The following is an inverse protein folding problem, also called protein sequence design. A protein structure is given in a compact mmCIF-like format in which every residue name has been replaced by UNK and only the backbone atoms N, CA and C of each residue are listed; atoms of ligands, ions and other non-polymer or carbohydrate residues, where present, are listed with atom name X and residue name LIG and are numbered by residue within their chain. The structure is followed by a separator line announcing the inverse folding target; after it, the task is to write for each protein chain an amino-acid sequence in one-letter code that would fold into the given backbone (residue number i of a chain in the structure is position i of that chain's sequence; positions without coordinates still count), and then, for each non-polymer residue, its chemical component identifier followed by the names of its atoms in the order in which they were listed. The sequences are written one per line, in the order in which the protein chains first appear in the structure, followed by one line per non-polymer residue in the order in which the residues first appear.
data_IF_938306687558
#
_entry.id   IF_938306687558
#
_cell.length_a   1.000
_cell.length_b   1.000
_cell.length_c   1.000
_cell.angle_alpha   90.00
_cell.angle_beta   90.00
_cell.angle_gamma   90.00
#
_symmetry.space_group_name_H-M   'P 1'
#
loop_
_entity.id
_entity.type
_entity.pdbx_description
1 polymer ?
#
# COMPACT_ATOMS: atom_id res chain seq x y z
N UNK A 1 -17.55 12.18 20.18
CA UNK A 1 -16.79 11.18 19.65
C UNK A 1 -17.85 10.27 17.99
N UNK A 2 -17.31 11.34 16.83
CA UNK A 2 -18.24 10.83 15.93
C UNK A 2 -17.96 9.81 15.77
N UNK A 3 -18.84 9.11 15.11
CA UNK A 3 -18.67 7.55 14.57
C UNK A 3 -18.75 7.95 13.31
N UNK A 4 -17.29 7.74 12.28
CA UNK A 4 -17.85 8.21 11.06
C UNK A 4 -18.37 6.18 10.72
N UNK A 5 -19.46 6.79 9.85
CA UNK A 5 -20.25 6.05 9.29
C UNK A 5 -19.59 5.99 7.57
N UNK A 6 -18.93 4.49 7.96
CA UNK A 6 -18.04 4.02 6.49
C UNK A 6 -19.15 3.74 5.61
N UNK A 7 -18.93 4.63 4.48
CA UNK A 7 -20.12 4.65 3.85
C UNK A 7 -19.59 3.67 2.68
N UNK A 8 -20.22 2.06 2.90
CA UNK A 8 -19.86 1.67 1.74
C UNK A 8 -20.56 1.63 0.26
N UNK A 9 -19.84 1.84 -0.74
CA UNK A 9 -19.98 1.50 -1.85
C UNK A 9 -20.23 0.78 -2.43
N UNK A 10 -21.48 -0.02 -2.70
CA UNK A 10 -21.37 -1.13 -4.02
C UNK A 10 -21.51 -0.59 -5.82
N UNK A 11 -20.89 -1.20 -6.34
CA UNK A 11 -20.97 -0.98 -7.44
C UNK A 11 -21.53 -1.83 -8.48
N UNK A 12 -22.62 -1.99 -9.34
CA UNK A 12 -23.21 -2.96 -9.91
C UNK A 12 -22.80 -3.43 -11.19
N UNK A 13 -21.91 -4.43 -11.31
CA UNK A 13 -21.26 -4.75 -12.65
C UNK A 13 -22.13 -5.50 -13.33
N UNK A 14 -22.29 -6.00 -14.49
CA UNK A 14 -23.13 -6.56 -15.44
C UNK A 14 -22.81 -8.05 -15.29
N UNK A 15 -23.94 -9.00 -15.16
CA UNK A 15 -23.04 -10.37 -14.81
C UNK A 15 -22.21 -10.55 -16.25
N UNK A 16 -21.11 -11.57 -15.95
CA UNK A 16 -20.53 -11.81 -16.98
C UNK A 16 -19.04 -10.32 -17.06
N UNK A 17 -19.20 -9.61 -16.94
CA UNK A 17 -18.42 -8.67 -17.27
C UNK A 17 -16.97 -9.18 -16.81
N UNK A 18 -16.16 -8.83 -17.93
CA UNK A 18 -14.27 -9.52 -17.57
C UNK A 18 -13.69 -8.43 -16.87
N UNK A 19 -13.53 -8.87 -15.49
CA UNK A 19 -12.70 -8.25 -14.65
C UNK A 19 -11.00 -8.44 -14.21
N UNK A 20 -10.86 -9.81 -15.38
CA UNK A 20 -9.63 -10.22 -15.07
C UNK A 20 -8.25 -9.42 -14.80
N UNK A 21 -8.06 -8.57 -16.42
CA UNK A 21 -7.33 -7.33 -16.35
C UNK A 21 -7.64 -6.56 -15.17
N UNK A 22 -8.66 -5.75 -14.64
CA UNK A 22 -8.56 -5.66 -13.44
C UNK A 22 -7.97 -5.92 -12.32
N UNK A 23 -8.40 -7.20 -12.01
CA UNK A 23 -7.59 -8.40 -11.09
C UNK A 23 -6.21 -8.29 -11.13
N UNK A 24 -5.31 -8.77 -12.38
CA UNK A 24 -4.46 -8.38 -12.67
C UNK A 24 -3.38 -7.36 -12.42
N UNK A 25 -4.03 -6.47 -13.14
CA UNK A 25 -3.00 -5.11 -12.78
C UNK A 25 -3.17 -4.27 -11.27
N UNK A 26 -4.39 -5.02 -10.20
CA UNK A 26 -4.41 -4.93 -9.40
C UNK A 26 -3.19 -4.81 -8.43
N UNK A 27 -3.27 -6.38 -8.63
CA UNK A 27 -1.94 -7.45 -7.95
C UNK A 27 -1.00 -7.00 -8.41
N UNK A 28 -0.45 -6.42 -9.77
CA UNK A 28 0.70 -5.64 -9.83
C UNK A 28 1.09 -4.58 -8.63
N UNK A 29 0.29 -3.48 -8.98
CA UNK A 29 0.41 -2.69 -8.39
C UNK A 29 0.18 -2.52 -6.91
N UNK A 30 -0.20 -3.44 -6.10
CA UNK A 30 0.17 -4.19 -4.87
C UNK A 30 1.13 -4.59 -4.53
N UNK A 31 1.88 -5.45 -5.47
CA UNK A 31 3.43 -5.80 -5.24
C UNK A 31 4.13 -4.84 -5.62
N UNK A 32 4.30 -4.26 -6.12
CA UNK A 32 4.70 -3.22 -6.24
C UNK A 32 4.88 -2.08 -5.11
N UNK A 33 3.79 -1.60 -4.67
CA UNK A 33 3.80 -1.06 -3.48
C UNK A 33 4.57 -1.98 -2.20
N UNK A 34 4.31 -3.04 -2.39
CA UNK A 34 5.09 -3.74 -0.90
C UNK A 34 6.65 -4.12 -1.40
N UNK A 35 6.88 -4.19 -2.45
CA UNK A 35 7.95 -4.38 -2.65
C UNK A 35 8.85 -2.96 -2.48
N UNK A 36 8.38 -1.94 -3.10
CA UNK A 36 9.35 -0.51 -3.01
C UNK A 36 9.10 -0.51 -1.61
N UNK A 37 8.44 -0.48 -0.68
CA UNK A 37 8.16 -0.57 0.59
C UNK A 37 9.48 -1.13 1.42
N UNK A 38 9.47 -2.54 1.19
CA UNK A 38 10.74 -3.44 1.60
C UNK A 38 12.27 -2.84 1.40
N UNK A 39 12.16 -2.32 0.10
CA UNK A 39 13.27 -1.60 -0.66
C UNK A 39 13.93 -0.49 0.20
N UNK A 40 12.26 -0.04 0.89
CA UNK A 40 13.14 1.15 1.62
C UNK A 40 12.76 1.40 3.06
N UNK A 41 13.25 0.00 3.41
CA UNK A 41 12.90 -0.48 4.57
C UNK A 41 14.09 0.04 5.28
N UNK A 42 14.71 0.67 6.72
CA UNK A 42 16.11 1.31 7.10
C UNK A 42 15.97 0.32 8.22
N UNK A 43 17.34 -0.40 9.29
CA UNK A 43 17.12 -1.07 9.87
C UNK A 43 18.04 -0.41 10.88
N UNK A 44 18.04 -0.46 12.20
CA UNK A 44 18.56 0.22 12.99
C UNK A 44 18.93 -0.81 14.44
N UNK A 45 19.91 -0.55 14.54
CA UNK A 45 20.83 -1.48 15.80
C UNK A 45 20.30 -1.08 17.00
N UNK A 46 19.57 -1.92 17.78
CA UNK A 46 19.45 -1.75 19.40
C UNK A 46 20.12 -3.00 20.51
N UNK A 47 20.20 -2.48 21.28
CA UNK A 47 20.39 -3.41 22.78
C UNK A 47 19.15 -3.67 23.24
N UNK A 48 19.57 -4.77 23.75
CA UNK A 48 18.04 -5.36 25.06
C UNK A 48 18.74 -5.02 26.64
N UNK A 49 18.24 -4.69 27.43
CA UNK A 49 18.86 -4.89 28.33
C UNK A 49 20.07 -5.98 29.15
N UNK A 50 19.59 -7.02 28.39
CA UNK A 50 21.02 -8.10 28.52
C UNK A 50 22.00 -7.79 27.56
N UNK A 51 22.52 -7.24 26.67
CA UNK A 51 23.47 -6.66 25.98
C UNK A 51 23.25 -6.83 24.44
N UNK A 52 21.84 -8.15 24.09
CA UNK A 52 21.87 -8.44 23.40
C UNK A 52 21.55 -7.76 21.99
N UNK A 53 22.11 -7.81 21.03
CA UNK A 53 21.99 -7.42 19.17
C UNK A 53 20.64 -7.10 18.53
N UNK A 54 19.83 -6.10 18.42
CA UNK A 54 18.17 -6.49 17.45
C UNK A 54 18.59 -5.70 16.96
N UNK A 55 18.44 -5.89 15.54
CA UNK A 55 17.75 -5.21 14.84
C UNK A 55 16.19 -4.62 14.70
N UNK A 56 15.65 -3.52 14.06
CA UNK A 56 14.34 -2.64 14.32
C UNK A 56 14.44 -2.17 12.47
N UNK A 57 13.22 -2.71 11.68
CA UNK A 57 12.68 -1.92 10.87
C UNK A 57 12.15 -0.75 11.11
N UNK A 58 12.73 0.17 10.38
CA UNK A 58 11.91 1.33 10.42
C UNK A 58 11.44 1.44 9.00
N UNK A 59 10.18 1.36 8.82
CA UNK A 59 9.20 1.13 8.22
C UNK A 59 8.94 2.56 7.45
N UNK A 60 9.18 3.04 6.39
CA UNK A 60 8.96 4.10 5.75
C UNK A 60 7.41 4.69 5.70
N UNK A 61 6.69 5.73 6.47
CA UNK A 61 5.40 6.08 6.33
C UNK A 61 5.16 7.67 6.30
N UNK A 62 6.08 8.24 6.37
CA UNK A 62 5.96 9.45 6.01
C UNK A 62 4.95 9.96 4.94
N UNK A 63 4.41 11.43 4.72
CA UNK A 63 3.60 11.48 4.14
C UNK A 63 4.82 11.86 2.11
N UNK A 64 6.04 12.06 2.40
CA UNK A 64 6.45 12.25 1.52
C UNK A 64 6.56 10.94 0.50
N UNK A 65 7.06 9.88 1.40
CA UNK A 65 7.20 8.57 1.13
C UNK A 65 5.38 8.15 0.17
N UNK A 66 4.72 7.99 1.35
CA UNK A 66 3.24 7.55 1.13
C UNK A 66 2.68 7.92 0.01
N UNK A 67 2.47 9.37 0.03
CA UNK A 67 1.64 10.16 -0.76
C UNK A 67 2.64 10.99 -2.07
N UNK A 68 3.70 10.62 -2.19
CA UNK A 68 4.21 11.74 -3.26
C UNK A 68 5.24 10.29 -3.79
N UNK A 69 6.03 10.12 -3.52
CA UNK A 69 6.90 8.98 -3.93
C UNK A 69 6.07 7.39 -4.62
N UNK A 70 5.47 6.98 -3.64
CA UNK A 70 4.73 5.64 -3.87
C UNK A 70 3.71 5.92 -4.55
N UNK A 71 2.87 6.99 -4.36
CA UNK A 71 1.80 7.05 -5.02
C UNK A 71 2.07 7.24 -6.45
N UNK A 72 2.87 8.57 -6.98
CA UNK A 72 3.23 8.69 -8.10
C UNK A 72 3.82 7.43 -8.35
N UNK A 73 4.53 6.67 -8.17
CA UNK A 73 5.31 5.85 -9.00
C UNK A 73 3.93 4.39 -9.07
N UNK A 74 3.30 4.53 -8.50
CA UNK A 74 2.35 3.33 -8.81
C UNK A 74 0.76 4.21 -9.78
N UNK A 75 1.10 5.16 -9.67
CA UNK A 75 -0.16 5.73 -10.62
C UNK A 75 0.71 5.84 -12.02
N UNK A 76 2.16 5.74 -12.24
CA UNK A 76 2.72 5.22 -13.59
C UNK A 76 2.09 4.10 -14.72
N UNK A 77 1.28 4.44 -15.28
CA UNK A 77 0.78 3.18 -16.49
C UNK A 77 -0.33 2.39 -15.74
N UNK A 78 -1.45 3.61 -15.00
CA UNK A 78 -2.54 3.24 -14.21
C UNK A 78 -3.73 3.43 -15.12
N UNK A 79 -3.89 2.32 -15.56
CA UNK A 79 -5.56 2.63 -16.30
C UNK A 79 -6.99 3.16 -15.73
N UNK A 80 -6.69 2.66 -14.49
CA UNK A 80 -8.13 2.64 -13.81
C UNK A 80 -8.39 3.46 -12.39
N UNK A 81 -9.30 3.68 -11.79
CA UNK A 81 -9.20 5.20 -10.86
C UNK A 81 -8.26 4.64 -10.24
N UNK A 82 -7.93 6.06 -9.54
CA UNK A 82 -6.74 6.38 -8.72
C UNK A 82 -7.00 5.94 -6.96
N UNK A 83 -8.72 6.20 -6.97
CA UNK A 83 -8.73 5.45 -5.75
C UNK A 83 -8.11 3.69 -5.46
N UNK A 84 -7.89 3.04 -5.89
CA UNK A 84 -7.36 1.87 -6.24
C UNK A 84 -6.12 1.46 -5.81
N UNK A 85 -5.24 2.64 -6.48
CA UNK A 85 -3.99 3.12 -5.97
C UNK A 85 -3.89 3.22 -4.81
N UNK A 86 -4.77 4.31 -4.40
CA UNK A 86 -4.61 4.68 -2.41
C UNK A 86 -5.02 3.30 -2.07
N UNK A 87 -6.37 2.58 -2.36
CA UNK A 87 -6.59 1.37 -1.74
C UNK A 87 -4.99 0.01 -1.68
N UNK A 88 -4.34 -0.05 -2.56
CA UNK A 88 -3.21 -0.80 -3.12
C UNK A 88 -1.97 -0.06 -1.88
N UNK A 89 -1.82 0.90 -2.00
CA UNK A 89 -0.93 1.47 -0.05
C UNK A 89 -1.36 1.47 0.59
N UNK A 90 -3.03 1.81 1.03
CA UNK A 90 -3.50 0.87 2.11
C UNK A 90 -3.62 -0.46 2.84
N UNK A 91 -3.67 -1.29 1.47
CA UNK A 91 -3.15 -2.73 1.75
C UNK A 91 -1.91 -2.84 2.08
N UNK A 92 -1.10 -2.74 1.78
CA UNK A 92 0.38 -3.07 1.50
C UNK A 92 1.32 -2.39 2.97
N UNK A 93 0.08 -1.62 3.56
CA UNK A 93 0.69 -1.28 5.29
C UNK A 93 -0.20 -1.96 5.94
N UNK A 94 -1.28 -2.61 5.56
CA UNK A 94 -2.26 -3.64 6.81
C UNK A 94 -1.59 -5.05 7.33
#
# INVERSE_FOLDING_TARGET
MSRSSYQVRAYSVKHSYDISEFLRSYRLILQRAIDEIWANIRWIEKFNRKGRRRLIPIIPKGNEFKHRHLRSLLMDGWEYSKHYVDSAIKQAYS
#
